data_IF_799013925923
#
_entry.id   IF_799013925923
#
_cell.length_a   1.000
_cell.length_b   1.000
_cell.length_c   1.000
_cell.angle_alpha   90.00
_cell.angle_beta   90.00
_cell.angle_gamma   90.00
#
_symmetry.space_group_name_H-M   'P 1'
#
loop_
_entity.id
_entity.type
_entity.pdbx_description
1 polymer ?
#
# COMPACT_ATOMS: atom_id res chain seq x y z
N UNK A 1 -11.19 -5.51 17.88
CA UNK A 1 -11.31 -4.78 16.35
C UNK A 1 -10.21 -3.59 15.90
N UNK A 2 -9.60 -3.83 14.98
CA UNK A 2 -8.47 -2.93 14.24
C UNK A 2 -9.03 -1.45 13.91
N UNK A 3 -7.54 -1.12 14.62
CA UNK A 3 -8.06 0.66 14.40
C UNK A 3 -7.38 1.01 12.69
N UNK A 4 -7.87 1.96 12.16
CA UNK A 4 -7.41 2.56 11.11
C UNK A 4 -6.26 2.87 11.33
N UNK A 5 -5.49 3.13 12.12
CA UNK A 5 -4.42 3.42 13.08
C UNK A 5 -3.03 2.81 12.53
N UNK A 6 -3.89 1.31 13.41
CA UNK A 6 -3.30 0.13 13.47
C UNK A 6 -2.47 -0.41 12.03
N UNK A 7 -3.60 -0.64 10.68
CA UNK A 7 -3.38 -0.93 10.02
C UNK A 7 -2.03 0.38 9.08
N UNK A 8 -2.53 1.30 9.14
CA UNK A 8 -1.46 1.93 8.72
C UNK A 8 0.16 1.91 9.14
N UNK A 9 0.15 1.60 10.38
CA UNK A 9 1.28 1.78 11.27
C UNK A 9 1.84 -0.07 10.87
N UNK A 10 0.94 -0.94 10.93
CA UNK A 10 1.37 -2.28 10.39
C UNK A 10 1.85 -1.90 8.78
N UNK A 11 1.28 -2.02 8.18
CA UNK A 11 1.98 -1.86 7.00
C UNK A 11 2.94 -0.56 6.73
N UNK A 12 3.14 0.42 6.91
CA UNK A 12 4.61 1.38 7.14
C UNK A 12 5.72 0.30 7.59
N UNK A 13 5.44 -0.33 8.63
CA UNK A 13 6.38 -0.95 9.48
C UNK A 13 6.99 -2.46 8.57
N UNK A 14 5.82 -3.11 7.96
CA UNK A 14 6.00 -4.01 6.56
C UNK A 14 6.57 -3.30 5.35
N UNK A 15 6.46 -2.42 5.32
CA UNK A 15 6.82 -1.83 3.74
C UNK A 15 6.91 -0.19 3.89
N UNK A 16 8.13 -0.18 4.25
CA UNK A 16 8.43 1.29 4.70
C UNK A 16 8.97 2.14 3.24
N UNK A 17 9.42 3.69 3.36
CA UNK A 17 9.16 4.22 1.42
C UNK A 17 10.23 3.43 1.09
N UNK A 18 9.75 3.44 -0.44
CA UNK A 18 10.71 2.63 -1.02
C UNK A 18 10.53 1.05 -1.33
N UNK A 19 9.70 0.28 -0.63
CA UNK A 19 9.18 -1.19 -0.28
C UNK A 19 8.72 -1.04 -1.74
N UNK A 20 8.45 -2.57 -2.27
CA UNK A 20 7.92 -3.07 -3.39
C UNK A 20 6.93 -3.46 -2.75
N UNK A 21 5.54 -3.01 -3.62
CA UNK A 21 3.97 -3.21 -3.64
C UNK A 21 3.37 -3.49 -4.89
N UNK A 22 2.36 -4.05 -4.55
CA UNK A 22 1.58 -4.69 -5.68
C UNK A 22 -0.21 -3.84 -5.22
N UNK A 23 -0.41 -2.87 -6.11
CA UNK A 23 -1.52 -2.31 -5.99
C UNK A 23 -2.64 -2.99 -7.11
N UNK A 24 -3.58 -3.28 -6.56
CA UNK A 24 -4.69 -3.95 -7.70
C UNK A 24 -5.80 -2.71 -7.77
N UNK A 25 -5.99 -2.44 -8.97
CA UNK A 25 -6.82 -1.21 -9.25
C UNK A 25 -8.32 -1.57 -9.52
N UNK A 26 -9.45 -0.41 -9.81
CA UNK A 26 -10.34 -1.23 -9.84
C UNK A 26 -10.90 -1.87 -10.64
N UNK A 27 -10.22 -2.37 -11.79
CA UNK A 27 -10.79 -3.34 -13.04
C UNK A 27 -9.78 -4.89 -12.57
N UNK A 28 -9.05 -4.98 -11.55
CA UNK A 28 -9.14 -5.98 -11.13
C UNK A 28 -7.18 -6.42 -11.32
N UNK A 29 -6.58 -4.96 -11.76
CA UNK A 29 -5.18 -5.46 -12.52
C UNK A 29 -4.33 -4.89 -11.19
N UNK A 30 -2.93 -5.76 -11.54
CA UNK A 30 -2.15 -5.91 -10.36
C UNK A 30 -0.84 -5.35 -10.89
N UNK A 31 -0.91 -4.25 -10.26
CA UNK A 31 0.41 -3.26 -10.60
C UNK A 31 1.60 -3.65 -9.63
N UNK A 32 3.12 -3.29 -9.85
CA UNK A 32 3.74 -3.37 -8.76
C UNK A 32 4.63 -2.06 -9.08
N UNK A 33 4.55 -1.64 -7.67
CA UNK A 33 5.22 -0.18 -7.74
C UNK A 33 6.27 -0.19 -6.04
N UNK A 34 6.39 1.42 -5.97
CA UNK A 34 6.97 1.04 -5.01
C UNK A 34 6.44 2.21 -3.88
N UNK A 35 6.57 2.24 -2.27
CA UNK A 35 5.84 2.95 -1.49
C UNK A 35 7.15 4.63 -1.61
N UNK A 36 6.16 5.86 -2.42
CA UNK A 36 6.27 6.88 -2.14
C UNK A 36 6.22 7.59 -0.92
N UNK A 37 5.61 7.38 -0.20
CA UNK A 37 5.24 8.16 0.76
C UNK A 37 4.25 7.05 2.01
N UNK A 38 4.52 7.02 3.49
CA UNK A 38 3.94 6.17 4.18
C UNK A 38 2.69 6.12 4.20
N UNK A 39 2.48 4.89 4.75
CA UNK A 39 0.49 5.21 4.67
C UNK A 39 0.63 6.34 5.98
N UNK A 40 -1.19 6.49 5.67
CA UNK A 40 -1.56 7.61 7.09
C UNK A 40 -3.33 7.65 6.76
N UNK A 41 -3.80 8.14 8.19
CA UNK A 41 -5.37 8.68 8.40
C UNK A 41 -5.54 9.72 7.01
N UNK A 42 -6.27 9.79 5.61
CA UNK A 42 -6.47 11.12 5.30
C UNK A 42 -7.99 11.90 5.57
N UNK A 43 -8.01 12.58 5.95
CA UNK A 43 -9.31 13.68 6.43
C UNK A 43 -10.13 12.43 7.15
N UNK A 44 -11.23 12.13 6.95
CA UNK A 44 -12.10 11.43 7.51
C UNK A 44 -12.02 10.12 7.79
N UNK A 45 -10.80 9.36 8.02
CA UNK A 45 -10.59 8.25 8.81
C UNK A 45 -10.32 6.88 7.27
N UNK A 46 -10.05 7.03 6.26
CA UNK A 46 -9.38 6.46 5.28
C UNK A 46 -8.22 6.01 5.18
N UNK A 47 -7.79 5.12 5.16
CA UNK A 47 -6.17 4.78 5.34
C UNK A 47 -5.74 5.03 4.04
N UNK A 48 -4.82 5.36 3.57
CA UNK A 48 -4.51 5.48 2.17
C UNK A 48 -2.81 5.60 2.45
N UNK A 49 -2.25 5.26 1.13
CA UNK A 49 -0.89 5.37 1.20
C UNK A 49 -0.81 5.81 -0.22
N UNK A 50 0.83 6.47 -0.52
CA UNK A 50 1.15 6.84 -2.15
C UNK A 50 1.76 6.41 -2.59
N UNK A 51 1.90 5.75 -3.74
CA UNK A 51 2.51 4.71 -4.54
C UNK A 51 3.52 5.81 -5.23
N UNK A 52 4.86 5.21 -5.98
CA UNK A 52 5.21 5.45 -6.73
C UNK A 52 4.94 5.24 -8.39
N UNK A 53 4.76 6.43 -9.73
CA UNK A 53 3.56 5.98 -10.75
C UNK A 53 2.00 6.50 -10.68
N UNK A 54 1.65 6.71 -9.39
CA UNK A 54 0.49 7.11 -9.20
C UNK A 54 0.40 8.55 -8.78
N UNK A 55 -0.30 9.43 -9.34
CA UNK A 55 -0.50 10.95 -8.88
C UNK A 55 -1.21 10.56 -7.82
N UNK A 56 -1.22 11.42 -6.31
CA UNK A 56 -2.07 11.43 -5.64
C UNK A 56 -2.32 9.74 -5.05
N UNK A 57 -3.24 9.75 -3.87
CA UNK A 57 -3.04 8.57 -3.02
C UNK A 57 -3.47 7.65 -3.24
N UNK A 58 -3.93 6.13 -2.86
CA UNK A 58 -4.63 4.80 -3.48
C UNK A 58 -5.41 4.19 -2.06
N UNK A 59 -6.15 3.60 -1.82
CA UNK A 59 -6.74 2.91 -0.70
C UNK A 59 -6.05 1.59 -0.42
N UNK A 60 -5.34 2.03 1.19
CA UNK A 60 -4.88 0.92 1.38
C UNK A 60 -4.86 -0.46 1.20
N UNK A 61 -6.23 -0.73 1.49
CA UNK A 61 -7.05 -1.69 1.54
C UNK A 61 -6.59 -2.69 -0.26
N UNK A 62 -6.01 -1.66 -1.24
CA UNK A 62 -6.18 -2.32 -2.52
C UNK A 62 -3.81 -2.77 -2.88
N UNK A 63 -3.27 -2.04 -1.71
CA UNK A 63 -2.02 -2.55 -1.46
C UNK A 63 -1.59 -3.98 -0.84
N UNK A 64 -0.78 -4.25 -1.61
CA UNK A 64 0.17 -5.62 -0.90
C UNK A 64 1.26 -5.46 -0.80
N UNK A 65 2.00 -6.18 -0.10
CA UNK A 65 3.30 -6.60 -0.19
C UNK A 65 3.56 -7.19 -1.17
N UNK A 66 5.00 -7.07 -1.98
CA UNK A 66 5.30 -7.40 -2.57
C UNK A 66 6.23 -8.55 -2.61
N UNK A 67 6.13 -9.50 -2.20
CA UNK A 67 6.69 -10.50 -2.16
C UNK A 67 8.28 -10.87 -2.22
N UNK A 68 8.19 -10.21 -3.52
CA UNK A 68 9.61 -10.72 -4.67
C UNK A 68 9.05 -12.17 -5.62
N UNK A 69 8.23 -12.32 -5.26
CA UNK A 69 7.65 -13.33 -6.76
C UNK A 69 8.97 -14.36 -6.68
N UNK A 70 9.11 -15.17 -5.40
CA UNK A 70 9.66 -15.61 -5.73
C UNK A 70 9.06 -17.04 -5.75
N UNK A 71 8.95 -16.94 -5.86
CA UNK A 71 8.19 -17.66 -6.00
C UNK A 71 8.23 -18.50 -6.83
N UNK A 72 8.28 -18.89 -6.95
CA UNK A 72 8.92 -20.10 -7.72
C UNK A 72 8.94 -20.49 -8.20
N UNK A 73 8.76 -20.94 -7.74
CA UNK A 73 8.43 -21.07 -8.38
C UNK A 73 7.98 -21.49 -7.51
#
# INVERSE_FOLDING_TARGET
MESKQKLCDDFNKENPVGSPVIYTNGYGQEMKMNVRYAAEILGDHTPVVWLSGISGCVALKCVRKDEGGNHEN
#
